data_IF_786438952057
#
_entry.id   IF_786438952057
#
_cell.length_a   1.000
_cell.length_b   1.000
_cell.length_c   1.000
_cell.angle_alpha   90.00
_cell.angle_beta   90.00
_cell.angle_gamma   90.00
#
_symmetry.space_group_name_H-M   'P 1'
#
loop_
_entity.id
_entity.type
_entity.pdbx_description
1 polymer ?
#
# COMPACT_ATOMS: atom_id res chain seq x y z
N UNK A 1 -12.11 -9.62 4.71
CA UNK A 1 -11.95 -7.96 5.62
C UNK A 1 -11.84 -7.05 4.19
N UNK A 2 -12.23 -5.57 3.74
CA UNK A 2 -12.27 -5.11 3.13
C UNK A 2 -11.23 -4.09 3.49
N UNK A 3 -10.26 -4.36 3.67
CA UNK A 3 -8.64 -3.45 3.97
C UNK A 3 -8.64 -2.54 3.14
N UNK A 4 -8.99 -2.94 1.75
CA UNK A 4 -8.51 -2.11 0.58
C UNK A 4 -9.00 -0.68 0.32
N UNK A 5 -10.48 -0.45 0.82
CA UNK A 5 -10.73 0.53 0.93
C UNK A 5 -10.32 1.85 2.46
N UNK A 6 -9.68 1.34 3.25
CA UNK A 6 -8.87 1.99 3.88
C UNK A 6 -7.53 2.60 3.53
N UNK A 7 -6.93 1.46 2.68
CA UNK A 7 -5.77 2.25 2.11
C UNK A 7 -5.73 2.96 0.87
N UNK A 8 -6.37 2.84 0.60
CA UNK A 8 -7.72 4.05 -0.54
C UNK A 8 -7.47 5.32 0.21
N UNK A 9 -8.40 5.49 0.97
CA UNK A 9 -8.34 6.69 1.96
C UNK A 9 -6.97 7.53 2.25
N UNK A 10 -6.41 6.46 2.92
CA UNK A 10 -4.43 7.08 3.16
C UNK A 10 -3.77 7.40 2.25
N UNK A 11 -3.86 7.14 0.94
CA UNK A 11 -3.17 7.54 -0.63
C UNK A 11 -3.76 8.70 -0.82
N UNK A 12 -4.85 9.00 -0.21
CA UNK A 12 -5.69 9.78 -1.18
C UNK A 12 -4.90 11.32 -0.47
N UNK A 13 -4.49 12.49 -1.74
CA UNK A 13 -3.62 13.77 -1.47
C UNK A 13 -2.33 13.36 -1.33
N UNK A 14 -1.69 12.26 -1.52
CA UNK A 14 -0.82 11.68 -1.65
C UNK A 14 0.36 12.45 -3.13
N UNK A 15 0.95 12.96 -3.35
CA UNK A 15 2.06 13.64 -4.59
C UNK A 15 2.67 12.52 -5.64
N UNK A 16 2.37 11.89 -6.39
CA UNK A 16 2.61 11.33 -7.43
C UNK A 16 3.79 11.96 -8.57
N UNK A 17 4.56 11.23 -8.56
CA UNK A 17 5.27 9.65 -8.03
C UNK A 17 5.88 9.41 -6.95
N UNK A 18 5.73 8.26 -6.48
CA UNK A 18 5.91 8.30 -4.90
C UNK A 18 6.86 6.85 -4.60
N UNK A 19 7.91 6.41 -4.15
CA UNK A 19 8.00 5.00 -3.77
C UNK A 19 7.52 4.68 -2.46
N UNK A 20 7.49 3.06 -2.20
CA UNK A 20 6.86 2.77 -1.21
C UNK A 20 7.39 3.45 0.49
N UNK A 21 8.71 3.75 0.22
CA UNK A 21 9.08 3.99 1.56
C UNK A 21 8.54 5.47 1.80
N UNK A 22 8.08 6.21 0.99
CA UNK A 22 7.29 7.46 1.28
C UNK A 22 5.95 7.19 1.16
N UNK A 23 5.38 6.03 0.65
CA UNK A 23 3.56 5.40 1.27
C UNK A 23 4.06 5.14 2.46
N UNK A 24 4.62 4.65 2.92
CA UNK A 24 4.46 3.68 4.42
C UNK A 24 4.46 5.04 5.24
N UNK A 25 5.91 5.93 5.12
CA UNK A 25 6.23 7.19 5.84
C UNK A 25 4.84 8.34 6.08
N UNK A 26 4.27 8.28 4.91
CA UNK A 26 2.74 9.42 4.96
C UNK A 26 1.79 8.59 5.45
N UNK A 27 1.44 6.99 5.31
CA UNK A 27 0.06 6.30 5.61
C UNK A 27 0.61 6.40 7.51
N UNK A 28 1.59 6.16 7.50
CA UNK A 28 1.82 5.89 9.24
C UNK A 28 2.29 7.49 10.28
N UNK A 29 2.02 8.53 9.29
CA UNK A 29 2.13 9.95 9.85
C UNK A 29 0.61 10.32 9.89
N UNK A 30 0.12 9.56 9.10
CA UNK A 30 -2.01 9.30 9.47
C UNK A 30 -1.95 8.98 10.11
N UNK A 31 -1.44 7.74 10.88
CA UNK A 31 -2.17 7.04 12.19
C UNK A 31 -2.68 5.22 11.68
N UNK A 32 -1.92 4.75 10.51
CA UNK A 32 -2.21 3.69 9.72
C UNK A 32 -2.05 2.52 10.61
N UNK A 33 -3.07 1.25 11.15
CA UNK A 33 -2.40 -0.01 11.65
C UNK A 33 -1.40 -0.42 10.97
N UNK A 34 -0.74 -1.13 12.03
CA UNK A 34 0.26 -2.14 11.52
C UNK A 34 -0.21 -3.32 10.38
N UNK A 35 -1.06 -3.69 9.98
CA UNK A 35 -1.54 -4.43 9.29
C UNK A 35 -1.33 -4.04 7.93
N UNK A 36 -1.67 -2.74 7.72
CA UNK A 36 -1.82 -1.89 6.47
C UNK A 36 -0.37 -1.65 6.27
N UNK A 37 0.29 -1.03 6.91
CA UNK A 37 2.09 -0.86 6.84
C UNK A 37 2.56 -2.06 6.38
N UNK A 38 2.24 -3.10 7.09
CA UNK A 38 3.04 -4.56 7.03
C UNK A 38 2.42 -4.93 5.34
N UNK A 39 1.32 -4.81 4.86
CA UNK A 39 0.84 -5.10 3.43
C UNK A 39 1.58 -4.16 2.10
N UNK A 40 1.65 -2.95 2.66
CA UNK A 40 2.28 -1.96 1.81
C UNK A 40 4.31 -2.39 1.92
N UNK A 41 4.50 -2.90 3.00
CA UNK A 41 6.34 -3.45 2.66
C UNK A 41 5.84 -4.36 2.10
N UNK A 42 5.38 -5.03 2.01
CA UNK A 42 5.40 -6.65 1.28
C UNK A 42 5.26 -6.28 -0.22
N UNK A 43 5.27 -4.93 -0.49
CA UNK A 43 5.16 -4.55 -2.08
C UNK A 43 6.80 -4.25 -2.35
N UNK A 44 6.73 -4.53 -4.18
CA UNK A 44 8.22 -4.23 -4.97
C UNK A 44 8.33 -3.00 -4.42
N UNK A 45 9.63 -2.37 -4.98
CA UNK A 45 10.36 -1.18 -4.13
C UNK A 45 10.37 -0.44 -5.95
N UNK A 46 9.19 0.24 -6.35
CA UNK A 46 9.11 0.63 -7.68
C UNK A 46 8.46 1.84 -7.16
N UNK A 47 8.60 2.87 -8.25
CA UNK A 47 7.47 3.95 -8.14
C UNK A 47 5.85 3.77 -8.62
N UNK A 48 5.11 3.99 -8.08
CA UNK A 48 3.71 3.91 -7.99
C UNK A 48 3.84 5.55 -8.63
N UNK A 49 2.51 5.63 -9.65
CA UNK A 49 2.38 6.70 -10.28
C UNK A 49 0.94 7.10 -10.07
N UNK A 50 0.02 6.49 -8.92
CA UNK A 50 -1.53 6.89 -8.19
C UNK A 50 -1.63 5.85 -7.23
N UNK A 51 -2.93 6.05 -6.30
CA UNK A 51 -3.19 5.29 -5.47
C UNK A 51 -4.02 3.67 -5.75
N UNK A 52 -4.47 4.00 -7.12
CA UNK A 52 -5.07 2.47 -7.88
C UNK A 52 -3.87 1.72 -8.15
N UNK A 53 -2.62 2.25 -8.55
CA UNK A 53 -1.35 1.01 -9.04
C UNK A 53 -1.12 0.70 -7.72
N UNK A 54 -1.15 0.86 -6.67
CA UNK A 54 -0.90 0.84 -4.91
C UNK A 54 -2.28 -0.71 -5.15
N UNK A 55 -2.85 0.06 -4.92
CA UNK A 55 -4.41 -0.77 -4.77
C UNK A 55 -4.49 -2.52 -5.60
N UNK A 56 -4.13 -1.87 -6.61
CA UNK A 56 -4.10 -2.94 -7.23
C UNK A 56 -3.24 -4.20 -7.26
N UNK A 57 -2.12 -3.47 -6.79
CA UNK A 57 -0.76 -4.15 -6.54
C UNK A 57 -1.30 -5.53 -5.05
N UNK A 58 -1.50 -4.42 -4.32
CA UNK A 58 -2.36 -5.29 -2.96
C UNK A 58 -3.39 -6.51 -3.11
N UNK A 59 -3.56 -6.13 -4.48
CA UNK A 59 -4.97 -7.22 -4.47
C UNK A 59 -3.97 -8.84 -5.23
N UNK A 60 -2.82 -8.60 -5.90
CA UNK A 60 -2.04 -9.58 -6.13
C UNK A 60 -1.44 -10.14 -5.30
N UNK A 61 -0.50 -9.49 -4.76
CA UNK A 61 0.06 -10.16 -4.02
C UNK A 61 -0.43 -11.01 -2.61
N UNK A 62 -1.82 -10.75 -2.42
CA UNK A 62 -2.78 -11.35 -1.61
C UNK A 62 -2.78 -13.44 -2.19
N UNK A 63 -2.34 -13.64 -2.82
CA UNK A 63 -1.98 -14.50 -3.57
C UNK A 63 -1.24 -15.78 -3.71
N UNK A 64 -0.10 -15.01 -3.50
CA UNK A 64 1.52 -15.21 -3.33
C UNK A 64 1.81 -16.48 -2.03
N UNK A 65 0.96 -16.86 -1.39
CA UNK A 65 1.37 -17.31 0.06
C UNK A 65 0.64 -18.97 0.66
N UNK A 66 0.57 -19.41 -0.49
CA UNK A 66 -0.23 -21.27 0.00
C UNK A 66 0.86 -21.57 -1.37
N UNK A 67 2.43 -22.00 -1.08
CA UNK A 67 2.67 -23.32 -1.42
C UNK A 67 4.05 -23.11 -0.92
N UNK A 68 4.44 -23.92 0.26
CA UNK A 68 5.24 -24.92 0.43
C UNK A 68 5.37 -25.38 2.09
#
# INVERSE_FOLDING_TARGET
MKNQSLIESYLVGLDYPCNKEKIIEHIKQNGAVEEVVNMLKDLPDKEYRSSSDIASELDINSKEMDEE
#
